data_IF_595444997742
#
_entry.id   IF_595444997742
#
_cell.length_a   1.000
_cell.length_b   1.000
_cell.length_c   1.000
_cell.angle_alpha   90.00
_cell.angle_beta   90.00
_cell.angle_gamma   90.00
#
_symmetry.space_group_name_H-M   'P 1'
#
loop_
_entity.id
_entity.type
_entity.pdbx_description
1 polymer ?
#
# COMPACT_ATOMS: atom_id res chain seq x y z
N UNK A 1 38.32 -3.46 36.59
CA UNK A 1 38.02 -3.71 34.81
C UNK A 1 37.24 -4.00 34.52
N UNK A 2 36.46 -2.85 33.47
CA UNK A 2 35.22 -3.41 32.73
C UNK A 2 34.81 -4.80 32.47
N UNK A 3 34.26 -5.47 32.20
CA UNK A 3 33.29 -6.46 31.70
C UNK A 3 32.75 -5.65 30.31
N UNK A 4 32.98 -5.89 28.82
CA UNK A 4 32.68 -5.18 28.43
C UNK A 4 31.20 -6.65 28.02
N UNK A 5 30.02 -5.46 27.76
CA UNK A 5 28.68 -5.99 27.30
C UNK A 5 29.04 -6.24 25.68
N UNK A 6 29.46 -7.41 25.26
CA UNK A 6 28.83 -8.14 23.95
C UNK A 6 27.73 -8.08 24.11
N UNK A 7 26.92 -7.29 23.13
CA UNK A 7 25.45 -6.83 23.05
C UNK A 7 25.47 -8.01 21.65
N UNK A 8 25.09 -9.22 22.18
CA UNK A 8 24.16 -10.49 21.17
C UNK A 8 23.00 -9.98 20.87
N UNK A 9 22.16 -9.73 20.02
CA UNK A 9 20.58 -9.31 19.67
C UNK A 9 20.20 -10.83 20.17
N UNK A 10 19.27 -10.41 21.11
CA UNK A 10 18.62 -11.32 21.62
C UNK A 10 17.14 -11.09 20.91
N UNK A 11 17.32 -12.26 20.18
CA UNK A 11 15.24 -12.66 19.17
C UNK A 11 14.77 -11.71 19.60
N UNK A 12 14.45 -10.50 18.93
CA UNK A 12 13.39 -9.51 18.34
C UNK A 12 12.86 -9.99 17.01
N UNK A 13 11.64 -10.71 16.72
CA UNK A 13 11.15 -11.39 15.81
C UNK A 13 11.53 -10.28 14.43
N UNK A 14 12.30 -10.61 13.06
CA UNK A 14 12.05 -10.57 11.64
C UNK A 14 10.60 -10.45 11.67
N UNK A 15 9.82 -9.31 11.16
CA UNK A 15 8.71 -9.64 10.97
C UNK A 15 9.04 -9.11 9.55
N UNK A 16 8.22 -10.03 8.34
CA UNK A 16 8.16 -9.89 7.20
C UNK A 16 7.12 -8.62 6.92
N UNK A 17 7.38 -7.82 6.02
CA UNK A 17 6.91 -6.14 5.89
C UNK A 17 5.71 -6.38 5.97
N UNK A 18 5.32 -4.72 6.48
CA UNK A 18 3.64 -4.45 6.77
C UNK A 18 3.32 -3.88 5.50
N UNK A 19 2.55 -4.06 4.39
CA UNK A 19 2.18 -3.00 3.29
C UNK A 19 1.26 -1.31 3.87
N UNK A 20 1.90 -0.57 3.68
CA UNK A 20 1.08 0.37 4.33
C UNK A 20 1.51 1.90 3.67
N UNK A 21 1.64 2.93 3.32
CA UNK A 21 1.55 4.39 3.46
C UNK A 21 2.21 5.18 4.11
N UNK A 22 2.60 5.89 3.98
CA UNK A 22 3.41 7.18 5.15
C UNK A 22 2.19 8.07 5.34
N UNK A 23 2.07 8.19 7.00
CA UNK A 23 1.45 8.62 7.40
C UNK A 23 1.23 10.50 7.32
N UNK A 24 2.82 10.94 7.42
CA UNK A 24 2.88 12.30 7.07
C UNK A 24 2.39 12.79 5.67
N UNK A 25 2.26 12.02 4.86
CA UNK A 25 1.72 12.64 3.58
C UNK A 25 0.26 12.14 3.28
N UNK A 26 -0.08 11.02 3.80
CA UNK A 26 -1.55 11.13 3.82
C UNK A 26 -1.67 10.54 5.44
N UNK A 27 -2.66 11.31 6.28
CA UNK A 27 -3.45 10.85 7.70
C UNK A 27 -4.54 10.15 7.87
N UNK A 28 -4.25 8.61 7.32
CA UNK A 28 -4.74 7.63 7.18
C UNK A 28 -4.42 6.46 8.56
N UNK A 29 -5.55 5.88 9.78
CA UNK A 29 -4.93 5.24 10.21
C UNK A 29 -4.40 3.53 10.06
N UNK A 30 -4.41 3.59 8.65
CA UNK A 30 -3.52 2.30 8.01
C UNK A 30 -2.41 3.03 7.66
N UNK A 31 -1.60 3.80 7.72
CA UNK A 31 -0.58 4.69 7.34
C UNK A 31 0.32 4.32 8.50
N UNK A 32 1.59 4.01 8.18
CA UNK A 32 2.72 4.26 9.19
C UNK A 32 3.05 5.78 9.56
N UNK A 33 2.85 6.44 11.21
CA UNK A 33 3.68 6.98 11.74
C UNK A 33 5.34 7.12 11.43
N UNK A 34 6.18 8.32 11.56
CA UNK A 34 7.66 8.60 11.70
C UNK A 34 8.13 7.48 12.62
N UNK A 35 7.99 7.18 13.76
CA UNK A 35 8.18 6.27 14.73
C UNK A 35 7.75 4.80 14.49
N UNK A 36 7.10 4.55 13.82
CA UNK A 36 6.70 2.89 13.76
C UNK A 36 8.10 3.06 12.27
N UNK A 37 8.17 3.81 11.67
CA UNK A 37 8.90 3.58 10.48
C UNK A 37 10.66 3.54 10.77
N UNK A 38 10.76 4.38 11.58
CA UNK A 38 11.86 4.47 12.50
C UNK A 38 12.35 2.69 13.29
N UNK A 39 11.19 2.81 13.92
CA UNK A 39 11.21 1.21 14.38
C UNK A 39 11.70 0.15 13.26
N UNK A 40 11.08 -0.10 12.56
CA UNK A 40 11.22 -1.27 11.15
C UNK A 40 12.22 -1.46 11.13
N UNK A 41 12.87 0.12 10.40
CA UNK A 41 14.88 0.08 10.68
C UNK A 41 15.51 -0.06 11.31
N UNK A 42 14.79 -0.06 12.35
CA UNK A 42 16.00 -0.60 13.99
C UNK A 42 15.96 -1.94 13.72
N UNK A 43 14.65 -2.56 13.56
CA UNK A 43 14.69 -4.27 13.31
C UNK A 43 15.20 -4.97 12.18
N UNK A 44 15.79 -3.91 11.20
CA UNK A 44 16.15 -4.47 9.73
C UNK A 44 14.92 -4.86 8.85
N UNK A 45 13.59 -4.62 9.23
CA UNK A 45 12.58 -5.10 8.43
C UNK A 45 12.45 -4.19 7.35
N UNK A 46 11.80 -4.28 6.55
CA UNK A 46 11.14 -3.68 5.36
C UNK A 46 9.52 -3.38 5.31
N UNK A 47 9.16 -2.03 5.26
CA UNK A 47 7.90 -1.53 4.64
C UNK A 47 7.53 -1.88 2.99
N UNK A 48 6.52 -2.32 2.72
CA UNK A 48 6.12 -2.19 1.47
C UNK A 48 5.04 -1.03 1.21
N UNK A 49 5.44 -0.18 0.37
CA UNK A 49 4.66 1.33 0.09
C UNK A 49 3.50 0.24 -0.88
N UNK A 50 2.27 0.73 -0.03
CA UNK A 50 1.65 0.13 -0.81
C UNK A 50 0.41 1.20 -1.80
N UNK A 51 0.18 1.22 -3.33
CA UNK A 51 -0.04 1.88 -4.13
C UNK A 51 -2.02 1.82 -3.66
N UNK A 52 -2.45 2.07 -2.74
CA UNK A 52 -3.88 2.25 -1.98
C UNK A 52 -4.35 3.72 -2.43
N UNK A 53 -5.84 3.76 -3.17
CA UNK A 53 -6.30 5.15 -3.56
C UNK A 53 -5.65 5.89 -2.71
N UNK A 54 -6.79 5.33 -1.23
CA UNK A 54 -6.92 6.35 -0.35
C UNK A 54 -6.37 6.59 1.11
N UNK A 55 -4.59 5.21 0.67
CA UNK A 55 -3.61 5.56 1.81
C UNK A 55 -2.18 6.77 0.99
N UNK A 56 -2.70 6.40 -0.12
CA UNK A 56 -1.60 7.70 -1.08
C UNK A 56 -1.99 8.81 -1.10
N UNK A 57 -3.69 8.97 -1.04
CA UNK A 57 -4.34 10.52 -1.36
C UNK A 57 -5.40 10.58 -0.78
N UNK A 58 -5.36 11.77 0.66
CA UNK A 58 -7.01 11.39 1.58
C UNK A 58 -7.50 12.04 0.24
N UNK A 59 -8.59 11.35 0.05
CA UNK A 59 -9.68 11.73 -1.18
C UNK A 59 -10.55 12.97 -0.44
N UNK A 60 -10.35 13.92 -1.34
CA UNK A 60 -11.14 14.60 -1.26
C UNK A 60 -12.71 14.58 -0.87
N UNK A 61 -13.42 15.09 0.31
CA UNK A 61 -14.68 14.33 0.56
C UNK A 61 -15.54 14.62 -1.05
N UNK A 62 -15.73 13.35 -1.14
CA UNK A 62 -16.90 14.00 -2.52
C UNK A 62 -18.35 14.58 -2.22
N UNK A 63 -18.81 15.52 -2.88
CA UNK A 63 -19.76 16.29 -2.99
C UNK A 63 -20.75 15.55 -2.44
N UNK A 64 -21.46 16.44 -1.11
CA UNK A 64 -22.43 15.97 -1.14
C UNK A 64 -23.98 15.14 -1.33
N UNK A 65 -23.51 15.85 -2.75
CA UNK A 65 -24.64 15.52 -3.96
C UNK A 65 -24.18 14.08 -4.48
N UNK A 66 -22.90 13.88 -4.41
CA UNK A 66 -22.32 12.92 -4.94
C UNK A 66 -22.85 11.55 -4.27
N UNK A 67 -22.27 11.52 -2.27
CA UNK A 67 -22.38 11.08 -1.54
C UNK A 67 -23.83 10.43 -1.67
N UNK A 68 -24.94 11.54 -1.57
CA UNK A 68 -26.59 10.88 -1.29
C UNK A 68 -26.55 10.06 -2.77
N UNK A 69 -26.13 10.84 -3.93
CA UNK A 69 -26.63 9.41 -5.28
C UNK A 69 -25.65 8.55 -5.13
N UNK A 70 -24.84 8.04 -4.70
CA UNK A 70 -23.81 6.65 -4.89
C UNK A 70 -25.32 6.00 -2.98
N UNK A 71 -25.21 6.77 -1.99
CA UNK A 71 -26.31 6.13 -1.21
C UNK A 71 -27.29 5.99 -1.36
N UNK A 72 -28.05 6.88 -2.24
CA UNK A 72 -29.94 6.34 -2.83
C UNK A 72 -29.47 4.95 -4.04
N UNK A 73 -28.42 5.14 -4.74
CA UNK A 73 -28.24 4.09 -6.07
C UNK A 73 -27.51 2.68 -4.98
N UNK A 74 -26.85 2.60 -4.37
CA UNK A 74 -26.91 1.09 -3.41
C UNK A 74 -27.73 0.71 -2.69
N UNK A 75 -28.42 1.43 -1.60
CA UNK A 75 -29.91 0.97 -1.18
C UNK A 75 -31.06 0.83 -2.41
N UNK A 76 -31.24 1.35 -3.89
CA UNK A 76 -31.99 0.68 -4.47
C UNK A 76 -31.38 -1.42 -4.93
N UNK A 77 -30.17 -1.47 -4.66
CA UNK A 77 -29.52 -2.17 -5.20
C UNK A 77 -29.24 -3.30 -3.67
N UNK A 78 -29.86 -2.83 -2.72
CA UNK A 78 -29.76 -3.81 -1.16
C UNK A 78 -28.05 -3.88 -0.86
N UNK A 79 -27.54 -3.08 -1.09
CA UNK A 79 -25.88 -2.53 -0.78
C UNK A 79 -25.46 -1.92 0.17
N UNK A 80 -24.59 -2.10 1.31
CA UNK A 80 -24.68 -1.19 2.25
C UNK A 80 -23.73 -0.07 2.11
N UNK A 81 -23.64 0.65 3.16
CA UNK A 81 -23.41 1.97 2.61
C UNK A 81 -21.77 1.79 2.28
N UNK A 82 -21.02 3.09 1.95
CA UNK A 82 -19.87 2.83 1.51
C UNK A 82 -18.86 2.87 2.77
N UNK A 83 -18.00 2.02 3.08
CA UNK A 83 -17.32 1.62 3.57
C UNK A 83 -16.63 0.63 4.26
N UNK A 84 -17.13 -0.51 3.62
CA UNK A 84 -16.12 -1.99 3.93
C UNK A 84 -15.94 -2.29 2.78
N UNK A 85 -14.29 -2.15 2.38
CA UNK A 85 -13.35 -2.94 1.53
C UNK A 85 -13.78 -3.32 -0.14
N UNK A 86 -13.40 -2.31 -0.52
CA UNK A 86 -13.41 -2.10 -2.05
C UNK A 86 -13.06 -4.05 -3.42
N UNK A 87 -13.57 -4.68 -2.09
CA UNK A 87 -13.72 -6.00 -2.61
C UNK A 87 -14.83 -6.63 -2.91
N UNK A 88 -15.37 -7.44 -4.25
CA UNK A 88 -15.96 -7.93 -5.02
C UNK A 88 -17.08 -8.85 -4.00
N UNK A 89 -16.68 -9.09 -2.84
CA UNK A 89 -17.48 -9.79 -1.45
C UNK A 89 -18.97 -8.83 -1.68
N UNK A 90 -19.18 -7.13 -1.82
CA UNK A 90 -20.21 -6.40 -1.64
C UNK A 90 -21.19 -6.78 -2.31
N UNK A 91 -21.00 -7.60 -3.65
CA UNK A 91 -21.66 -7.29 -4.60
C UNK A 91 -21.94 -9.06 -5.06
N UNK A 92 -21.31 -9.98 -3.99
CA UNK A 92 -21.34 -11.59 -4.34
C UNK A 92 -22.97 -12.34 -4.14
N UNK A 93 -23.76 -11.07 -3.52
CA UNK A 93 -25.31 -12.09 -3.40
C UNK A 93 -25.94 -11.17 -4.91
N UNK A 94 -25.44 -10.23 -5.92
CA UNK A 94 -26.09 -9.67 -6.86
C UNK A 94 -25.99 -10.69 -8.24
N UNK A 95 -26.82 -10.79 -8.98
CA UNK A 95 -26.67 -11.54 -10.34
C UNK A 95 -25.75 -10.65 -11.13
N UNK A 96 -25.50 -11.39 -11.97
CA UNK A 96 -24.34 -10.54 -13.16
C UNK A 96 -25.29 -9.44 -14.15
N UNK A 97 -26.44 -9.19 -14.54
CA UNK A 97 -27.24 -8.28 -14.85
C UNK A 97 -27.63 -7.47 -13.62
N UNK A 98 -28.08 -8.07 -12.72
CA UNK A 98 -27.64 -6.74 -11.60
C UNK A 98 -26.46 -5.58 -11.21
N UNK A 99 -25.11 -6.54 -11.10
CA UNK A 99 -24.22 -6.24 -11.12
C UNK A 99 -23.88 -5.28 -12.71
N UNK A 100 -23.98 -5.62 -13.69
CA UNK A 100 -23.92 -4.49 -14.91
C UNK A 100 -24.73 -3.97 -15.05
N UNK A 101 -26.16 -3.91 -14.44
CA UNK A 101 -26.99 -2.07 -14.21
C UNK A 101 -26.32 -1.35 -13.27
N UNK A 102 -25.87 -2.02 -11.99
CA UNK A 102 -25.19 -0.98 -11.12
C UNK A 102 -24.00 -0.38 -11.36
N UNK A 103 -23.31 -1.42 -12.57
CA UNK A 103 -22.26 -0.69 -13.11
C UNK A 103 -22.69 0.73 -14.15
N UNK A 104 -23.74 0.35 -14.57
CA UNK A 104 -24.03 1.62 -15.54
C UNK A 104 -24.66 2.33 -15.29
N UNK A 105 -25.37 2.18 -13.79
CA UNK A 105 -26.00 3.65 -13.38
C UNK A 105 -25.05 4.43 -12.45
N UNK A 106 -24.04 3.77 -12.03
CA UNK A 106 -22.72 4.11 -11.10
C UNK A 106 -22.11 4.87 -11.95
N UNK A 107 -21.47 4.80 -13.53
CA UNK A 107 -21.17 5.68 -14.65
C UNK A 107 -22.28 6.58 -14.84
N UNK A 108 -23.61 6.72 -14.71
CA UNK A 108 -24.37 7.84 -15.05
C UNK A 108 -23.85 8.63 -13.49
N UNK A 109 -23.81 8.79 -12.34
CA UNK A 109 -23.72 9.11 -11.42
C UNK A 109 -22.00 9.84 -11.59
N UNK A 110 -21.09 8.79 -11.76
CA UNK A 110 -20.19 9.42 -11.89
C UNK A 110 -19.72 10.93 -13.14
N UNK A 111 -20.53 11.03 -14.05
CA UNK A 111 -21.02 11.47 -15.13
C UNK A 111 -21.50 12.85 -14.72
N UNK A 112 -22.23 12.59 -13.85
CA UNK A 112 -22.92 13.51 -13.11
C UNK A 112 -22.51 14.35 -12.33
N UNK A 113 -21.69 13.60 -11.31
CA UNK A 113 -20.88 14.29 -10.32
C UNK A 113 -19.56 13.07 -10.22
N UNK A 114 -18.51 13.71 -10.79
CA UNK A 114 -17.53 12.88 -11.01
C UNK A 114 -16.78 13.54 -10.06
N UNK A 115 -16.39 11.71 -9.74
CA UNK A 115 -15.79 11.70 -8.08
C UNK A 115 -13.99 12.25 -8.39
N UNK A 116 -13.72 12.00 -6.89
CA UNK A 116 -12.44 13.50 -6.54
C UNK A 116 -11.20 12.57 -7.46
N UNK A 117 -10.13 13.49 -7.31
CA UNK A 117 -9.40 13.37 -8.66
C UNK A 117 -8.15 12.05 -7.62
N UNK A 118 -8.13 10.48 -8.20
CA UNK A 118 -6.90 9.63 -7.62
C UNK A 118 -6.00 10.22 -7.46
N UNK A 119 -4.99 9.28 -6.35
CA UNK A 119 -4.03 9.41 -6.57
C UNK A 119 -3.44 8.79 -7.61
N UNK A 120 -1.81 9.22 -8.46
CA UNK A 120 -1.30 8.93 -9.32
C UNK A 120 -0.22 8.34 -9.06
N UNK A 121 0.63 8.04 -10.29
CA UNK A 121 1.96 7.32 -9.64
C UNK A 121 2.80 8.05 -9.00
N UNK A 122 2.48 9.87 -9.44
CA UNK A 122 3.23 10.47 -8.68
C UNK A 122 3.54 11.04 -7.37
N UNK A 123 2.12 10.77 -6.73
CA UNK A 123 2.10 10.39 -5.52
C UNK A 123 2.07 9.12 -4.91
N UNK A 124 1.87 7.98 -4.89
CA UNK A 124 2.79 7.35 -4.60
C UNK A 124 4.08 7.10 -4.38
N UNK A 125 5.05 8.06 -5.41
CA UNK A 125 6.26 7.71 -5.60
C UNK A 125 7.11 8.74 -4.39
N UNK A 126 5.76 9.78 -4.53
CA UNK A 126 6.36 10.47 -3.03
C UNK A 126 6.37 9.98 -1.53
N UNK A 127 5.53 8.89 -1.42
CA UNK A 127 5.65 8.36 -0.16
C UNK A 127 6.54 6.98 -0.47
N UNK A 128 7.12 6.82 -1.22
CA UNK A 128 8.50 6.21 -1.40
C UNK A 128 9.82 6.57 -1.20
N UNK A 129 9.95 8.33 -1.57
CA UNK A 129 11.08 9.07 -1.23
C UNK A 129 10.73 9.48 0.25
N UNK A 130 9.66 9.81 0.58
CA UNK A 130 9.59 9.82 1.92
C UNK A 130 10.14 8.64 2.90
N UNK A 131 9.76 7.23 2.75
CA UNK A 131 10.38 6.37 3.25
C UNK A 131 11.65 6.35 3.00
N UNK A 132 12.21 6.16 2.04
CA UNK A 132 13.70 6.26 1.81
C UNK A 132 14.63 7.46 2.50
N UNK A 133 14.22 8.54 2.59
CA UNK A 133 14.49 9.39 3.03
C UNK A 133 14.95 9.44 4.56
N UNK A 134 13.73 8.72 5.43
CA UNK A 134 13.26 8.99 6.60
C UNK A 134 14.20 7.61 7.01
N UNK A 135 14.02 6.69 6.31
CA UNK A 135 14.40 4.68 7.11
C UNK A 135 15.69 4.35 5.75
N UNK A 136 16.04 4.90 4.48
CA UNK A 136 16.94 4.39 4.06
C UNK A 136 16.44 3.65 3.25
N UNK A 137 17.32 3.79 1.61
CA UNK A 137 16.78 2.49 0.83
C UNK A 137 16.83 1.08 0.90
N UNK A 138 17.55 0.47 2.05
CA UNK A 138 17.14 -1.00 2.15
C UNK A 138 16.08 -1.62 3.12
N UNK A 139 15.42 -0.60 3.38
CA UNK A 139 14.23 -0.88 4.10
C UNK A 139 12.94 -0.61 3.73
N UNK A 140 12.67 0.58 2.33
CA UNK A 140 11.62 0.10 1.69
C UNK A 140 11.39 -0.59 0.31
N UNK A 141 10.12 -1.31 0.38
CA UNK A 141 9.65 -2.13 -0.79
C UNK A 141 8.46 -1.47 -1.43
N UNK A 142 8.17 -2.24 -2.68
CA UNK A 142 6.48 -1.89 -3.27
C UNK A 142 5.58 -2.79 -3.51
N UNK A 143 4.10 -2.23 -3.17
CA UNK A 143 3.27 -2.93 -3.20
C UNK A 143 2.29 -2.47 -4.22
N UNK A 144 1.75 -3.15 -4.91
CA UNK A 144 0.33 -2.75 -5.72
C UNK A 144 -1.19 -2.64 -4.80
N UNK A 145 -1.07 -3.75 -3.94
CA UNK A 145 -2.69 -4.42 -3.52
C UNK A 145 -3.61 -4.64 -4.73
N UNK A 146 -3.22 -5.19 -5.77
CA UNK A 146 -3.97 -5.40 -6.89
C UNK A 146 -4.74 -6.42 -6.68
N UNK A 147 -5.69 -6.68 -7.01
CA UNK A 147 -7.02 -7.25 -6.73
C UNK A 147 -7.91 -7.50 -5.43
N UNK A 148 -6.95 -6.80 -3.83
CA UNK A 148 -7.37 -6.42 -2.80
C UNK A 148 -7.85 -5.01 -3.22
N UNK A 149 -7.99 -3.73 -4.05
CA UNK A 149 -8.55 -3.01 -4.55
C UNK A 149 -7.57 -1.22 -4.39
N UNK A 150 -6.33 -1.93 -4.65
CA UNK A 150 -5.21 -1.43 -4.84
C UNK A 150 -5.31 -0.36 -6.33
N UNK A 151 -4.15 0.33 -6.75
CA UNK A 151 -3.82 0.73 -7.86
C UNK A 151 -4.16 2.51 -7.71
N UNK A 152 -2.99 3.19 -8.31
CA UNK A 152 -3.50 4.50 -8.38
C UNK A 152 -3.36 4.72 -10.15
N UNK A 153 -3.67 6.25 -10.20
CA UNK A 153 -4.10 6.89 -11.60
C UNK A 153 -2.52 6.41 -12.36
N UNK A 154 -2.62 5.94 -13.26
CA UNK A 154 -0.82 5.13 -14.26
C UNK A 154 -0.54 4.21 -13.66
N UNK A 155 -1.11 3.39 -12.39
CA UNK A 155 -0.55 2.37 -11.94
C UNK A 155 -2.00 0.97 -11.62
N UNK A 156 -2.82 0.58 -12.94
CA UNK A 156 -4.04 0.40 -12.56
C UNK A 156 -4.01 -1.14 -12.29
N UNK A 157 -2.79 -1.93 -12.89
CA UNK A 157 -2.83 -3.45 -12.99
C UNK A 157 -1.36 -3.67 -13.70
N UNK A 158 -1.26 -5.01 -13.49
CA UNK A 158 0.23 -4.96 -13.65
C UNK A 158 0.93 -4.98 -14.95
N UNK A 159 -0.57 -4.48 -15.72
CA UNK A 159 0.63 -4.26 -17.25
C UNK A 159 1.19 -2.56 -17.27
N UNK A 160 0.96 -1.92 -16.41
CA UNK A 160 0.94 -0.25 -16.11
C UNK A 160 2.78 -0.70 -15.23
N UNK A 161 2.88 -1.56 -14.77
CA UNK A 161 3.71 -1.65 -13.75
C UNK A 161 5.00 -0.68 -14.28
N UNK A 162 5.18 -0.91 -15.33
CA UNK A 162 6.43 0.04 -16.08
C UNK A 162 6.47 1.76 -15.94
N UNK A 163 5.25 2.10 -15.10
CA UNK A 163 4.94 3.83 -15.21
C UNK A 163 5.50 3.85 -13.66
N UNK A 164 5.73 3.43 -13.10
CA UNK A 164 6.64 3.30 -11.87
C UNK A 164 7.99 3.23 -11.53
N UNK A 165 8.30 2.44 -12.17
CA UNK A 165 10.11 2.21 -12.56
C UNK A 165 10.61 3.53 -13.38
N UNK A 166 9.59 4.12 -14.19
CA UNK A 166 9.70 5.35 -14.93
C UNK A 166 9.74 6.93 -14.21
N UNK A 167 8.40 6.67 -13.32
CA UNK A 167 8.23 7.61 -12.58
C UNK A 167 10.33 7.67 -11.65
N UNK A 168 10.30 6.57 -11.08
CA UNK A 168 11.72 5.90 -9.89
C UNK A 168 13.03 6.61 -10.64
N UNK A 169 13.01 6.18 -11.99
CA UNK A 169 13.84 7.00 -12.83
C UNK A 169 14.29 8.30 -13.27
N UNK A 170 13.16 8.89 -12.98
CA UNK A 170 13.33 10.14 -13.73
C UNK A 170 12.95 11.19 -11.82
N UNK A 171 13.07 10.44 -11.33
CA UNK A 171 13.45 11.71 -9.81
C UNK A 171 15.10 10.45 -9.33
N UNK A 172 15.35 9.77 -10.22
CA UNK A 172 17.47 10.28 -10.30
C UNK A 172 17.40 8.49 -8.99
N UNK A 173 16.72 7.66 -8.81
CA UNK A 173 16.89 6.53 -8.59
C UNK A 173 17.83 5.69 -9.41
N UNK A 174 19.01 4.61 -9.19
CA UNK A 174 19.60 4.03 -9.95
C UNK A 174 19.03 2.71 -10.23
N UNK A 175 19.71 2.21 -11.21
CA UNK A 175 19.23 0.63 -11.22
C UNK A 175 19.40 -0.54 -10.23
N UNK A 176 20.34 0.00 -9.16
CA UNK A 176 20.76 -0.85 -8.13
C UNK A 176 19.44 -0.76 -6.99
N UNK A 177 19.19 0.15 -7.01
CA UNK A 177 18.31 1.20 -5.84
C UNK A 177 16.88 0.48 -6.22
N UNK A 178 16.19 0.68 -7.51
CA UNK A 178 15.14 0.55 -8.01
C UNK A 178 14.92 -1.48 -8.19
N UNK A 179 16.05 -2.15 -7.93
CA UNK A 179 15.83 -3.27 -7.95
C UNK A 179 15.68 -4.43 -6.52
N UNK A 180 15.79 -3.06 -5.40
CA UNK A 180 16.27 -2.75 -3.91
C UNK A 180 14.94 -2.77 -3.39
N UNK A 181 13.97 -1.74 -4.03
CA UNK A 181 12.53 -1.55 -4.14
C UNK A 181 11.74 -2.75 -4.34
N UNK A 182 11.73 -3.11 -5.77
CA UNK A 182 11.25 -4.38 -6.43
C UNK A 182 11.19 -5.41 -5.77
N UNK A 183 12.55 -6.21 -5.15
CA UNK A 183 12.65 -7.27 -4.51
C UNK A 183 13.63 -7.60 -3.49
N UNK A 184 14.98 -6.89 -3.76
CA UNK A 184 15.90 -7.19 -3.12
C UNK A 184 15.97 -6.95 -1.79
N UNK A 185 15.56 -5.81 -1.28
CA UNK A 185 15.19 -5.75 0.12
C UNK A 185 14.23 -7.07 0.60
N UNK A 186 12.75 -7.25 0.02
CA UNK A 186 11.83 -8.51 0.72
C UNK A 186 12.87 -9.80 0.58
N UNK A 187 13.72 -10.04 -0.40
CA UNK A 187 14.52 -11.10 -0.69
C UNK A 187 15.35 -11.72 0.78
N UNK A 188 16.39 -10.47 0.74
CA UNK A 188 17.02 -10.23 2.24
C UNK A 188 16.43 -10.46 3.45
N UNK A 189 15.51 -9.99 3.67
CA UNK A 189 14.28 -10.18 4.88
C UNK A 189 13.94 -11.96 4.91
N UNK A 190 13.59 -12.29 3.61
CA UNK A 190 13.14 -13.52 3.67
C UNK A 190 14.44 -14.79 3.94
N UNK A 191 15.99 -14.12 3.32
CA UNK A 191 16.91 -15.42 3.62
C UNK A 191 17.07 -15.04 5.29
N UNK A 192 17.25 -13.84 5.65
CA UNK A 192 17.49 -13.62 7.09
C UNK A 192 16.33 -14.43 8.38
N UNK A 193 14.73 -14.32 7.79
CA UNK A 193 14.24 -15.45 8.73
C UNK A 193 14.72 -16.40 8.30
N UNK A 194 15.06 -17.33 7.00
CA UNK A 194 15.10 -18.44 6.95
C UNK A 194 16.54 -19.25 7.86
N UNK A 195 17.26 -18.26 7.83
CA UNK A 195 18.65 -18.65 8.68
C UNK A 195 17.98 -18.64 10.03
N UNK A 196 17.20 -17.38 10.52
CA UNK A 196 17.09 -17.36 12.15
C UNK A 196 16.22 -18.94 12.60
N UNK A 197 15.34 -19.27 11.60
CA UNK A 197 14.57 -20.38 11.51
C UNK A 197 15.25 -21.33 12.05
N UNK A 198 16.68 -22.37 10.89
CA UNK A 198 17.42 -22.53 11.03
C UNK A 198 18.17 -22.73 12.13
N UNK A 199 18.47 -21.50 12.60
CA UNK A 199 19.24 -22.00 13.88
C UNK A 199 18.91 -22.44 15.15
N UNK A 200 17.55 -21.92 15.22
CA UNK A 200 16.26 -22.16 16.17
C UNK A 200 16.13 -23.86 16.27
N UNK A 201 16.20 -24.20 15.16
CA UNK A 201 15.39 -26.16 14.40
C UNK A 201 16.69 -26.52 14.98
N UNK A 202 18.11 -25.79 14.49
CA UNK A 202 19.35 -26.68 15.31
C UNK A 202 20.15 -26.86 17.13
N UNK A 203 18.93 -26.05 17.69
CA UNK A 203 19.40 -26.06 18.60
C UNK A 203 18.39 -26.00 19.74
N UNK A 204 17.18 -26.86 18.86
CA UNK A 204 15.73 -27.53 20.09
C UNK A 204 16.15 -29.18 19.88
#
# INVERSE_FOLDING_TARGET
GGRGASGTPTGSGLIPGRAAAVRALCDHSRNLDDEQLLALKANGAVVQIVAFNSYVKTPLSPSPERAQAIAALRAEFGLPAQGGGGGGGAFAGLSAERRAEFQRRMAEVDQQFPPPPRATVKDFVDHIDYAVKLIGIDHVGISSDFDGGGGVDGWNDASETLNVTLELVRRGYTEEQIAKLWSGNLLRVMDQVQEAARRLQAGA
#
